data_IF_876471296746
#
_entry.id   IF_876471296746
#
_cell.length_a   1.000
_cell.length_b   1.000
_cell.length_c   1.000
_cell.angle_alpha   90.00
_cell.angle_beta   90.00
_cell.angle_gamma   90.00
#
_symmetry.space_group_name_H-M   'P 1'
#
loop_
_entity.id
_entity.type
_entity.pdbx_description
1 polymer ?
#
# COMPACT_ATOMS: atom_id res chain seq x y z
N UNK A 1 9.79 22.25 9.63
CA UNK A 1 8.63 22.53 8.05
C UNK A 1 9.02 22.42 7.00
N UNK A 2 10.24 23.58 6.71
CA UNK A 2 10.80 23.46 5.48
C UNK A 2 10.85 22.16 4.91
N UNK A 3 12.27 22.09 5.49
CA UNK A 3 12.93 20.69 5.56
C UNK A 3 12.02 19.04 4.80
N UNK A 4 10.95 19.20 5.72
CA UNK A 4 9.92 18.24 5.71
C UNK A 4 9.30 18.13 4.51
N UNK A 5 8.88 19.77 3.76
CA UNK A 5 8.37 19.74 2.38
C UNK A 5 9.40 19.90 1.36
N UNK A 6 10.34 19.92 1.30
CA UNK A 6 11.92 19.93 0.74
C UNK A 6 11.71 18.29 0.34
N UNK A 7 11.39 17.61 1.43
CA UNK A 7 11.44 15.91 1.78
C UNK A 7 10.69 15.47 0.57
N UNK A 8 9.20 16.07 0.51
CA UNK A 8 7.93 15.67 0.05
C UNK A 8 7.77 15.95 -1.07
N UNK A 9 8.51 17.24 -1.51
CA UNK A 9 9.05 17.54 -3.28
C UNK A 9 9.72 17.05 -3.46
N UNK A 10 11.21 16.51 -3.18
CA UNK A 10 12.06 15.63 -3.91
C UNK A 10 11.74 14.84 -4.28
N UNK A 11 10.79 14.02 -3.43
CA UNK A 11 10.13 12.29 -3.85
C UNK A 11 9.16 12.41 -5.05
N UNK A 12 7.97 13.63 -5.31
CA UNK A 12 7.35 13.99 -6.11
C UNK A 12 8.46 14.39 -7.71
N UNK A 13 9.05 14.89 -7.64
CA UNK A 13 10.36 15.77 -8.65
C UNK A 13 11.00 14.24 -8.64
N UNK A 14 11.06 13.64 -8.37
CA UNK A 14 11.96 12.45 -8.75
C UNK A 14 10.60 11.21 -9.02
N UNK A 15 10.14 11.13 -8.90
CA UNK A 15 9.11 10.06 -9.15
C UNK A 15 8.33 11.01 -10.74
N UNK A 16 8.53 12.07 -11.10
CA UNK A 16 8.04 12.49 -12.00
C UNK A 16 6.64 12.41 -11.91
N UNK A 17 5.89 12.68 -10.87
CA UNK A 17 4.60 12.30 -10.63
C UNK A 17 4.26 14.14 -10.66
N UNK A 18 2.80 14.19 -10.70
CA UNK A 18 2.20 15.46 -10.15
C UNK A 18 2.17 15.81 -8.87
N UNK A 19 2.28 17.15 -8.39
CA UNK A 19 2.23 16.84 -7.32
C UNK A 19 1.58 19.13 -7.01
N UNK A 20 0.97 19.37 -5.83
CA UNK A 20 0.66 20.86 -6.51
C UNK A 20 1.38 21.00 -4.57
N UNK A 21 1.86 22.67 -4.46
CA UNK A 21 2.76 23.17 -3.75
C UNK A 21 2.07 23.46 -2.76
N UNK A 22 0.77 24.09 -2.48
CA UNK A 22 -0.17 24.53 -1.56
C UNK A 22 -1.07 23.53 -0.95
N UNK A 23 -1.09 22.11 -1.38
CA UNK A 23 -1.65 21.03 -0.96
C UNK A 23 -0.20 20.02 -0.04
N UNK A 24 0.72 19.93 -0.29
CA UNK A 24 1.98 19.54 0.39
C UNK A 24 2.53 20.79 1.70
N UNK A 25 2.43 22.01 1.62
CA UNK A 25 2.30 22.76 2.49
C UNK A 25 1.54 22.63 3.42
N UNK A 26 0.09 22.41 3.31
CA UNK A 26 -0.90 22.12 3.87
C UNK A 26 -0.95 21.13 4.70
N UNK A 27 -0.59 20.09 3.80
CA UNK A 27 -0.31 18.57 4.64
C UNK A 27 0.83 18.75 5.57
N UNK A 28 1.96 19.20 5.50
CA UNK A 28 3.20 19.51 6.09
C UNK A 28 2.68 20.31 7.88
N UNK A 29 2.20 21.54 7.16
CA UNK A 29 1.87 22.55 8.52
C UNK A 29 0.69 21.30 9.47
N UNK A 30 -0.25 21.11 8.73
CA UNK A 30 -1.46 20.18 9.76
C UNK A 30 -1.22 18.84 10.54
N UNK A 31 -0.19 18.08 9.90
CA UNK A 31 0.77 16.54 9.93
C UNK A 31 1.15 17.22 11.55
N UNK A 32 1.67 18.28 11.86
CA UNK A 32 2.31 18.48 12.87
C UNK A 32 0.91 18.27 14.46
N UNK A 33 -0.02 18.88 13.72
CA UNK A 33 -0.53 18.53 14.97
C UNK A 33 -2.01 17.41 15.15
N UNK A 34 -1.52 16.53 14.23
CA UNK A 34 -2.43 15.07 14.24
C UNK A 34 -2.27 14.69 15.92
N UNK A 35 -1.07 14.27 16.07
CA UNK A 35 -0.77 14.01 17.76
C UNK A 35 -1.70 14.74 18.72
N UNK A 36 -1.69 15.63 18.77
CA UNK A 36 -2.81 16.33 19.56
C UNK A 36 -4.11 16.39 19.49
N UNK A 37 -4.41 16.46 18.24
CA UNK A 37 -5.80 16.31 18.33
C UNK A 37 -6.52 14.20 18.03
N UNK A 38 -5.38 13.39 17.76
CA UNK A 38 -5.56 12.15 17.99
C UNK A 38 -5.56 12.57 19.66
N UNK A 39 -4.91 12.43 20.81
CA UNK A 39 -4.45 12.78 22.10
C UNK A 39 -6.08 12.99 22.58
N UNK A 40 -6.34 14.20 21.93
CA UNK A 40 -7.97 14.62 22.33
C UNK A 40 -9.21 14.03 22.18
N UNK A 41 -9.42 13.30 21.59
CA UNK A 41 -10.15 12.32 21.24
C UNK A 41 -10.41 10.89 22.21
N UNK A 42 -9.07 10.98 22.58
CA UNK A 42 -8.39 9.57 23.35
C UNK A 42 -7.63 10.08 24.63
N UNK A 43 -7.28 10.44 25.47
CA UNK A 43 -6.55 11.37 26.42
C UNK A 43 -5.95 10.26 27.50
N UNK A 44 -6.57 8.87 27.19
CA UNK A 44 -6.06 7.85 27.79
C UNK A 44 -4.79 7.21 27.18
N UNK A 45 -5.03 7.26 26.32
CA UNK A 45 -3.80 6.77 25.02
C UNK A 45 -2.80 7.64 25.43
N UNK A 46 -1.75 6.56 24.76
CA UNK A 46 -0.30 7.25 25.07
C UNK A 46 0.44 6.91 23.86
N UNK A 47 0.68 8.34 22.65
CA UNK A 47 1.33 8.54 21.62
C UNK A 47 2.92 8.10 21.61
N UNK A 48 3.21 7.01 20.74
CA UNK A 48 4.67 6.65 20.41
C UNK A 48 4.86 7.02 19.36
N UNK A 49 6.14 8.01 19.01
CA UNK A 49 7.42 8.26 17.53
C UNK A 49 8.06 7.21 17.80
N UNK A 50 8.08 6.83 16.23
CA UNK A 50 9.34 5.63 16.61
C UNK A 50 9.32 5.77 14.80
N UNK A 51 10.69 5.91 14.67
CA UNK A 51 11.23 5.39 13.11
C UNK A 51 10.90 6.53 12.14
N UNK A 52 11.62 6.49 11.17
CA UNK A 52 11.45 6.94 9.78
C UNK A 52 10.27 6.29 8.61
N UNK A 53 9.40 7.04 7.70
CA UNK A 53 8.62 6.31 6.72
C UNK A 53 9.85 6.01 5.86
N UNK A 54 9.61 5.67 4.48
CA UNK A 54 10.14 5.18 3.13
C UNK A 54 11.46 6.24 2.82
N UNK A 55 12.24 5.65 2.13
CA UNK A 55 13.28 6.55 0.86
C UNK A 55 14.32 7.49 1.58
N UNK A 56 14.26 6.53 2.85
CA UNK A 56 16.23 7.26 3.68
C UNK A 56 16.70 7.27 3.14
N UNK A 57 17.22 7.45 1.87
CA UNK A 57 18.25 7.89 1.09
C UNK A 57 18.13 9.40 0.50
N UNK A 58 16.85 9.73 0.59
CA UNK A 58 16.69 11.82 0.01
C UNK A 58 16.57 12.31 1.29
N UNK A 59 16.88 13.44 1.36
CA UNK A 59 17.43 14.19 2.10
C UNK A 59 16.21 15.09 2.40
N UNK A 60 16.44 15.17 4.29
CA UNK A 60 15.22 15.38 4.88
C UNK A 60 14.36 14.16 5.38
N UNK A 61 14.76 12.70 5.12
CA UNK A 61 14.07 11.70 5.36
C UNK A 61 14.05 11.89 7.08
N UNK A 62 14.78 12.09 7.83
CA UNK A 62 14.91 11.85 9.20
C UNK A 62 13.69 12.94 10.00
N UNK A 63 13.17 13.80 9.27
CA UNK A 63 12.32 14.56 9.78
C UNK A 63 11.14 13.82 9.55
N UNK A 64 10.42 12.70 8.67
CA UNK A 64 9.65 11.87 8.46
C UNK A 64 9.11 10.68 9.70
N UNK A 65 8.43 10.82 10.36
CA UNK A 65 8.48 10.15 11.87
C UNK A 65 6.99 9.27 11.62
N UNK A 66 7.18 8.11 12.64
CA UNK A 66 5.45 7.38 12.13
C UNK A 66 4.86 7.66 13.76
N UNK A 67 3.95 7.78 13.60
CA UNK A 67 3.23 7.77 14.87
C UNK A 67 2.30 6.58 15.40
N UNK A 68 2.08 6.00 16.44
CA UNK A 68 0.98 4.97 17.11
C UNK A 68 0.61 5.69 18.49
N UNK A 69 -0.95 5.31 18.36
CA UNK A 69 -1.67 5.33 19.76
C UNK A 69 -1.10 3.85 20.52
N UNK A 70 -1.01 4.18 21.71
CA UNK A 70 -0.94 2.92 22.50
C UNK A 70 -1.90 2.97 23.93
N UNK A 71 -1.93 2.10 24.68
CA UNK A 71 -2.71 1.68 25.71
C UNK A 71 -4.25 2.12 25.15
N UNK A 72 -4.82 1.97 24.21
CA UNK A 72 -5.99 1.71 23.82
C UNK A 72 -7.00 0.98 24.47
N UNK A 73 -7.37 0.55 25.44
CA UNK A 73 -8.36 0.08 25.92
C UNK A 73 -9.58 -0.98 24.96
N UNK A 74 -9.26 -2.45 25.27
CA UNK A 74 -9.87 -3.47 24.46
C UNK A 74 -9.50 -3.10 22.81
N UNK A 75 -8.52 -2.66 22.34
CA UNK A 75 -8.06 -2.28 21.14
C UNK A 75 -6.61 -2.74 20.56
N UNK A 76 -6.38 -3.35 19.68
CA UNK A 76 -5.07 -4.11 18.68
C UNK A 76 -4.96 -3.68 17.62
N UNK A 77 -3.64 -3.44 17.85
CA UNK A 77 -3.04 -2.90 15.36
C UNK A 77 -4.19 -1.41 15.25
N UNK A 78 -4.68 -2.14 14.12
CA UNK A 78 -5.33 -0.82 14.04
C UNK A 78 -6.72 -0.55 13.89
N UNK A 79 -7.20 -1.09 14.84
CA UNK A 79 -8.60 -1.21 16.43
C UNK A 79 -8.06 -0.64 16.66
N UNK A 80 -6.91 0.39 17.04
CA UNK A 80 -6.81 1.33 18.40
C UNK A 80 -7.29 2.28 17.05
N UNK A 81 -6.90 3.03 16.32
CA UNK A 81 -7.12 4.44 15.64
C UNK A 81 -8.44 4.38 15.46
N UNK A 82 -9.15 3.09 14.46
CA UNK A 82 -10.57 3.15 14.32
C UNK A 82 -11.07 3.32 15.54
N UNK A 83 -11.08 2.66 16.59
CA UNK A 83 -11.68 2.74 17.78
C UNK A 83 -11.85 3.88 18.46
N UNK A 84 -11.03 4.84 18.29
CA UNK A 84 -10.63 6.35 18.66
C UNK A 84 -11.51 6.92 17.71
N UNK A 85 -11.82 6.62 16.82
CA UNK A 85 -12.59 7.65 15.96
C UNK A 85 -14.08 7.37 15.71
N UNK A 86 -14.55 5.60 16.17
CA UNK A 86 -15.94 4.93 16.31
C UNK A 86 -16.17 5.68 17.67
N UNK A 87 -15.52 5.29 18.73
CA UNK A 87 -15.99 6.44 20.21
C UNK A 87 -16.27 7.98 19.75
N UNK A 88 -15.60 8.58 19.34
CA UNK A 88 -15.59 10.25 19.33
C UNK A 88 -16.76 9.99 18.27
N UNK A 89 -17.67 9.80 17.39
CA UNK A 89 -18.59 9.37 16.55
C UNK A 89 -19.86 9.15 17.47
N UNK A 90 -20.09 7.94 17.83
CA UNK A 90 -20.54 7.48 18.79
C UNK A 90 -21.16 8.80 19.86
N UNK A 91 -19.89 9.22 20.75
CA UNK A 91 -20.13 9.93 21.95
C UNK A 91 -21.10 11.74 21.22
N UNK A 92 -20.81 11.82 20.05
CA UNK A 92 -21.40 12.73 19.07
C UNK A 92 -22.51 12.40 18.63
N UNK A 93 -23.19 11.24 19.12
CA UNK A 93 -24.45 11.20 18.82
C UNK A 93 -24.72 11.18 16.98
N UNK A 94 -23.14 10.98 16.18
CA UNK A 94 -23.58 10.86 14.66
C UNK A 94 -24.22 10.02 13.92
N UNK A 95 -24.93 10.08 13.42
CA UNK A 95 -25.75 8.86 12.99
C UNK A 95 -24.95 7.80 11.88
N UNK A 96 -24.85 6.54 11.65
CA UNK A 96 -23.71 5.37 10.61
C UNK A 96 -24.79 4.75 10.32
N UNK A 97 -25.17 4.78 9.21
CA UNK A 97 -25.77 3.88 8.43
C UNK A 97 -24.98 2.84 7.81
N UNK A 98 -25.01 1.73 8.35
CA UNK A 98 -24.12 0.12 7.55
C UNK A 98 -25.33 -0.53 6.86
N UNK A 99 -24.02 -0.85 6.19
CA UNK A 99 -25.36 -1.96 4.90
C UNK A 99 -25.53 -0.89 3.74
N UNK A 100 -25.28 0.27 3.55
CA UNK A 100 -25.94 1.14 2.74
C UNK A 100 -25.02 2.13 2.13
N UNK A 101 -24.87 1.11 0.84
CA UNK A 101 -23.83 1.60 -0.30
C UNK A 101 -24.36 2.88 -0.51
N UNK A 102 -23.83 3.71 -1.20
CA UNK A 102 -23.91 5.24 -2.13
C UNK A 102 -23.71 4.55 -3.16
N UNK A 103 -24.56 5.43 -4.35
CA UNK A 103 -24.83 4.90 -5.48
C UNK A 103 -24.57 5.98 -6.42
N UNK A 104 -24.99 7.51 -5.88
CA UNK A 104 -25.20 8.55 -6.91
C UNK A 104 -25.37 9.27 -6.24
N UNK A 105 -24.45 10.97 -6.71
CA UNK A 105 -24.54 12.37 -6.09
C UNK A 105 -26.06 12.74 -6.86
N UNK A 106 -27.01 13.51 -5.23
CA UNK A 106 -27.98 14.36 -5.61
C UNK A 106 -27.54 15.54 -6.37
N UNK A 107 -27.93 16.17 -7.32
CA UNK A 107 -27.78 17.41 -7.32
C UNK A 107 -28.62 18.23 -8.30
N UNK A 108 -28.18 19.25 -8.08
CA UNK A 108 -29.34 20.46 -8.94
C UNK A 108 -28.14 21.64 -10.29
N UNK A 109 -27.98 21.51 -10.97
CA UNK A 109 -26.79 22.08 -12.12
C UNK A 109 -25.70 21.33 -11.41
N UNK A 110 -25.14 21.98 -10.95
CA UNK A 110 -23.84 21.74 -10.06
C UNK A 110 -23.29 21.46 -9.46
N UNK A 111 -24.27 21.87 -8.41
CA UNK A 111 -24.45 21.69 -7.26
C UNK A 111 -24.94 20.20 -6.29
N UNK A 112 -24.18 20.01 -5.75
CA UNK A 112 -24.77 18.86 -4.84
C UNK A 112 -25.34 19.07 -3.91
N UNK A 113 -26.58 18.01 -3.89
CA UNK A 113 -26.95 18.25 -2.42
C UNK A 113 -27.77 17.48 -1.55
N UNK A 114 -26.61 16.00 -2.30
CA UNK A 114 -27.39 14.98 -1.02
C UNK A 114 -26.46 13.71 -1.93
N UNK A 115 -27.04 12.39 -1.82
CA UNK A 115 -26.24 10.94 -1.96
C UNK A 115 -27.73 10.34 -1.83
N UNK A 116 -28.21 9.49 -3.26
CA UNK A 116 -28.93 8.11 -3.10
C UNK A 116 -27.78 6.91 -2.97
N UNK A 117 -28.49 6.18 -1.94
CA UNK A 117 -27.82 4.56 -1.83
C UNK A 117 -29.30 4.26 -1.33
N UNK A 118 -28.31 2.85 -1.46
CA UNK A 118 -29.65 1.34 -0.78
C UNK A 118 -29.94 1.19 0.47
N UNK A 119 -30.86 1.02 0.80
CA UNK A 119 -31.24 0.62 2.57
C UNK A 119 -31.98 -0.29 2.58
N UNK A 120 -31.20 -1.66 2.69
CA UNK A 120 -32.52 -3.03 2.55
C UNK A 120 -33.44 -2.90 1.54
N UNK A 121 -32.11 -2.42 0.60
CA UNK A 121 -32.50 -3.04 -0.93
C UNK A 121 -33.28 -1.78 -1.46
N UNK A 122 -33.79 -0.97 -1.13
CA UNK A 122 -34.83 0.01 -1.49
C UNK A 122 -33.96 1.31 -2.19
N UNK A 123 -33.85 2.58 -2.75
CA UNK A 123 -33.65 3.42 -2.92
C UNK A 123 -33.63 4.46 -1.91
N UNK A 124 -32.64 5.10 -0.76
CA UNK A 124 -32.47 6.08 0.13
C UNK A 124 -32.29 6.97 -0.07
N UNK A 125 -32.82 8.16 0.04
CA UNK A 125 -32.30 9.41 -0.19
C UNK A 125 -31.34 10.11 0.55
N UNK A 126 -30.46 11.07 1.15
CA UNK A 126 -29.76 11.56 1.77
C UNK A 126 -29.75 13.13 2.06
N UNK A 127 -30.57 13.81 2.34
CA UNK A 127 -30.11 15.45 1.81
C UNK A 127 -29.38 15.55 2.57
N UNK A 128 -28.11 16.27 2.13
CA UNK A 128 -27.45 17.45 3.42
C UNK A 128 -27.56 18.82 3.50
N UNK A 129 -27.90 19.18 4.28
CA UNK A 129 -28.00 21.02 5.10
C UNK A 129 -26.90 21.44 4.25
N UNK A 130 -25.88 20.90 4.37
CA UNK A 130 -24.54 22.09 3.82
C UNK A 130 -23.87 21.08 2.45
N UNK A 131 -22.98 20.27 2.71
CA UNK A 131 -22.32 19.36 1.53
C UNK A 131 -22.05 17.86 1.98
N UNK A 132 -21.58 17.44 0.58
CA UNK A 132 -21.06 15.97 0.75
C UNK A 132 -19.72 15.78 0.42
N UNK A 133 -19.12 14.93 1.73
CA UNK A 133 -17.70 14.36 2.22
C UNK A 133 -17.43 13.33 1.35
N UNK A 134 -16.62 12.82 0.20
CA UNK A 134 -16.83 11.53 0.07
C UNK A 134 -15.22 10.95 0.89
N UNK A 135 -15.34 10.28 1.41
CA UNK A 135 -14.80 9.07 1.81
C UNK A 135 -14.32 7.36 1.88
N UNK A 136 -14.64 7.27 0.76
CA UNK A 136 -15.00 6.17 0.25
C UNK A 136 -13.79 5.48 0.06
N UNK A 137 -12.77 5.44 0.10
CA UNK A 137 -11.65 4.61 -0.42
C UNK A 137 -11.03 4.94 -1.46
N UNK A 138 -9.78 3.51 -2.12
CA UNK A 138 -10.06 3.95 -3.52
C UNK A 138 -10.49 2.85 -4.41
N UNK A 139 -9.75 2.11 -5.86
CA UNK A 139 -10.64 1.06 -6.50
C UNK A 139 -9.80 0.10 -6.68
N UNK A 140 -9.08 -0.26 -5.76
CA UNK A 140 -8.13 -2.20 -5.84
C UNK A 140 -8.85 -2.95 -5.72
N UNK A 141 -9.99 -2.99 -5.67
CA UNK A 141 -10.79 -4.23 -5.41
C UNK A 141 -11.98 -4.28 -6.56
N UNK A 142 -11.44 -3.74 -7.81
CA UNK A 142 -12.50 -3.43 -8.84
C UNK A 142 -11.45 -3.81 -10.31
N UNK A 143 -11.90 -4.93 -10.73
CA UNK A 143 -10.41 -5.07 -11.29
C UNK A 143 -11.02 -4.57 -12.86
N UNK A 144 -11.90 -3.85 -13.40
CA UNK A 144 -12.25 -2.85 -14.73
C UNK A 144 -11.12 -1.66 -14.24
N UNK A 145 -11.93 -1.12 -13.15
CA UNK A 145 -10.90 0.18 -13.12
C UNK A 145 -8.94 -0.05 -13.18
N UNK A 146 -8.80 -1.49 -12.46
CA UNK A 146 -7.65 -2.04 -12.44
C UNK A 146 -7.04 -1.75 -13.28
N UNK A 147 -8.00 -2.46 -14.25
CA UNK A 147 -7.59 -2.80 -16.17
C UNK A 147 -6.87 -1.45 -16.53
N UNK A 148 -8.05 -0.21 -16.22
CA UNK A 148 -8.26 0.93 -17.31
C UNK A 148 -6.88 1.50 -16.76
N UNK A 149 -7.17 1.39 -15.22
CA UNK A 149 -5.73 2.72 -14.90
C UNK A 149 -3.99 2.55 -14.58
N UNK A 150 -4.44 0.94 -14.47
CA UNK A 150 -3.10 0.05 -13.74
C UNK A 150 -2.45 -0.59 -14.53
N UNK A 151 -0.92 -0.08 -14.62
CA UNK A 151 0.20 -1.09 -15.69
C UNK A 151 0.74 -2.12 -14.73
N UNK A 152 0.60 -3.42 -15.11
CA UNK A 152 1.41 -4.46 -14.96
C UNK A 152 0.84 -5.42 -13.58
N UNK A 153 -0.64 -5.66 -14.64
CA UNK A 153 -1.53 -6.85 -13.95
C UNK A 153 -0.89 -7.92 -14.55
N UNK A 154 -1.19 -9.29 -13.64
CA UNK A 154 -2.19 -9.01 -12.42
C UNK A 154 -1.91 -8.48 -11.36
N UNK A 155 -2.14 -7.86 -10.70
CA UNK A 155 -2.51 -7.13 -9.03
C UNK A 155 -3.84 -8.20 -8.38
N UNK A 156 -3.00 -8.38 -7.08
CA UNK A 156 -4.07 -8.87 -5.75
C UNK A 156 -4.45 -7.80 -5.15
N UNK A 157 -5.62 -7.56 -4.58
CA UNK A 157 -5.45 -6.39 -3.78
C UNK A 157 -5.12 -6.98 -2.41
N UNK A 158 -4.57 -6.23 -1.05
CA UNK A 158 -4.74 -6.44 0.15
C UNK A 158 -5.53 -5.77 0.99
N UNK A 159 -5.73 -5.17 0.52
CA UNK A 159 -6.59 -4.18 1.58
C UNK A 159 -7.94 -4.53 1.92
N UNK A 160 -9.19 -3.31 1.75
CA UNK A 160 -11.00 -3.96 1.83
C UNK A 160 -11.26 -4.23 0.29
N UNK A 161 -12.03 -5.56 0.47
CA UNK A 161 -12.76 -5.54 -0.76
C UNK A 161 -13.86 -4.60 -1.15
N UNK A 162 -14.02 -3.74 0.25
CA UNK A 162 -15.23 -2.49 -0.10
C UNK A 162 -14.25 -1.77 -0.90
N UNK A 163 -13.11 -1.05 -1.25
CA UNK A 163 -12.64 -0.22 -2.04
C UNK A 163 -12.67 -0.71 -3.31
N UNK A 164 -14.01 0.04 -3.84
CA UNK A 164 -14.73 -0.82 -5.03
C UNK A 164 -14.15 0.54 -6.32
N UNK A 165 -14.25 1.52 -6.30
CA UNK A 165 -14.41 2.98 -6.80
C UNK A 165 -15.78 3.41 -6.76
N UNK A 166 -16.68 3.15 -6.04
CA UNK A 166 -18.18 3.93 -5.93
C UNK A 166 -17.90 5.19 -6.38
N UNK A 167 -17.08 6.08 -4.76
CA UNK A 167 -17.13 7.26 -4.68
C UNK A 167 -16.11 7.82 -5.99
N UNK A 168 -14.85 7.47 -6.76
CA UNK A 168 -14.85 7.97 -7.92
C UNK A 168 -15.70 8.10 -8.72
N UNK A 169 -16.32 6.86 -9.27
CA UNK A 169 -17.54 7.19 -10.35
C UNK A 169 -18.39 8.32 -9.70
N UNK A 170 -19.00 8.23 -9.05
CA UNK A 170 -19.78 8.90 -8.25
C UNK A 170 -19.54 10.39 -8.56
N UNK A 171 -18.21 11.06 -8.18
CA UNK A 171 -17.23 12.23 -8.76
C UNK A 171 -16.80 12.69 -10.23
N UNK A 172 -16.80 11.38 -10.80
CA UNK A 172 -16.52 11.31 -12.25
C UNK A 172 -17.92 12.00 -12.89
N UNK A 173 -19.16 11.71 -12.18
CA UNK A 173 -20.20 12.02 -12.67
C UNK A 173 -20.34 13.38 -13.01
N UNK A 174 -20.19 14.15 -11.85
CA UNK A 174 -20.47 15.34 -11.52
C UNK A 174 -19.10 16.22 -12.45
N UNK A 175 -17.97 15.06 -13.29
CA UNK A 175 -17.25 16.13 -14.40
C UNK A 175 -16.24 16.91 -13.62
N UNK A 176 -15.81 15.67 -12.34
CA UNK A 176 -14.16 15.85 -11.43
C UNK A 176 -13.02 16.36 -12.65
N UNK A 177 -11.78 16.85 -12.15
CA UNK A 177 -10.82 16.23 -12.76
C UNK A 177 -10.10 15.43 -11.96
N UNK A 178 -9.18 14.58 -12.42
CA UNK A 178 -8.72 13.22 -11.87
C UNK A 178 -6.79 13.30 -11.98
N UNK A 179 -6.80 13.42 -10.74
CA UNK A 179 -5.22 13.10 -10.89
C UNK A 179 -4.62 11.60 -10.35
N UNK A 180 -3.16 11.42 -10.27
CA UNK A 180 -2.84 10.03 -9.97
C UNK A 180 -3.21 8.68 -10.59
N UNK A 181 -4.09 8.52 -11.23
CA UNK A 181 -5.01 7.35 -11.64
C UNK A 181 -3.92 6.34 -11.81
N UNK A 182 -2.66 6.29 -12.45
CA UNK A 182 -1.26 5.50 -12.32
C UNK A 182 -0.81 4.67 -11.34
N UNK A 183 -1.35 5.55 -10.14
CA UNK A 183 -0.69 5.22 -9.01
C UNK A 183 -0.93 4.60 -7.75
N UNK A 184 0.16 3.72 -7.40
CA UNK A 184 -0.86 2.56 -6.25
C UNK A 184 0.91 2.26 -5.60
N UNK A 185 0.67 1.65 -4.17
CA UNK A 185 1.09 1.40 -3.37
C UNK A 185 1.36 0.13 -3.45
N UNK A 186 1.93 -1.17 -3.95
CA UNK A 186 1.26 -2.42 -4.14
C UNK A 186 3.18 -3.10 -3.82
N UNK A 187 3.16 -3.61 -2.43
CA UNK A 187 4.30 -4.40 -2.46
C UNK A 187 4.30 -5.93 -3.49
N UNK A 188 5.11 -6.32 -3.56
CA UNK A 188 5.36 -7.93 -3.88
C UNK A 188 4.70 -9.20 -2.32
N UNK A 189 3.85 -9.78 -3.17
CA UNK A 189 3.01 -10.45 -2.33
C UNK A 189 2.67 -12.15 -2.89
N UNK A 190 1.97 -12.92 -2.25
CA UNK A 190 1.99 -14.40 -2.55
C UNK A 190 0.45 -14.62 -2.38
N UNK A 191 -0.39 -14.99 -3.66
CA UNK A 191 -2.07 -14.97 -3.92
C UNK A 191 -2.25 -16.69 -3.41
N UNK A 192 -2.71 -16.95 -2.38
CA UNK A 192 -2.91 -18.19 -2.09
C UNK A 192 -4.36 -18.50 -2.76
N UNK A 193 -4.65 -20.10 -3.51
CA UNK A 193 -6.07 -20.35 -4.23
C UNK A 193 -6.44 -20.33 -3.40
N UNK A 194 -8.22 -19.60 -4.08
CA UNK A 194 -8.99 -19.69 -3.15
C UNK A 194 -9.10 -18.23 -1.85
N UNK A 195 -8.26 -17.98 -1.65
CA UNK A 195 -8.04 -16.36 -0.99
C UNK A 195 -7.91 -15.21 -2.20
N UNK A 196 -9.12 -14.51 -2.25
CA UNK A 196 -9.22 -13.20 -3.18
C UNK A 196 -7.86 -12.21 -3.15
N UNK A 197 -8.02 -12.27 -1.45
CA UNK A 197 -6.71 -11.07 -1.07
C UNK A 197 -5.41 -11.90 -1.30
N UNK A 198 -4.54 -10.81 -1.96
CA UNK A 198 -3.37 -11.18 -1.95
C UNK A 198 -2.52 -11.07 -0.40
N UNK A 199 -1.56 -11.67 0.05
CA UNK A 199 -1.03 -11.94 1.30
C UNK A 199 0.80 -11.05 0.99
N UNK A 200 1.20 -9.94 1.75
CA UNK A 200 2.11 -9.12 1.53
C UNK A 200 3.61 -10.15 1.94
N UNK A 201 4.32 -9.78 0.78
CA UNK A 201 5.88 -10.63 1.47
C UNK A 201 6.77 -9.78 2.23
N UNK A 202 6.96 -10.04 3.53
CA UNK A 202 7.87 -9.47 4.55
C UNK A 202 9.01 -10.46 4.36
N UNK A 203 10.47 -9.87 3.84
CA UNK A 203 11.92 -11.25 3.92
C UNK A 203 11.89 -10.85 5.19
N UNK A 204 12.01 -12.14 6.01
CA UNK A 204 13.25 -12.31 7.62
C UNK A 204 14.30 -12.92 7.33
N UNK A 205 14.30 -13.30 6.47
CA UNK A 205 15.59 -14.47 7.03
C UNK A 205 16.91 -13.98 5.49
N UNK A 206 17.83 -14.21 5.71
CA UNK A 206 19.22 -13.58 4.65
C UNK A 206 19.05 -14.64 3.36
N UNK A 207 18.56 -15.73 3.34
CA UNK A 207 18.80 -17.08 2.01
C UNK A 207 17.67 -16.96 1.50
N UNK A 208 17.90 -15.88 0.65
CA UNK A 208 16.57 -15.78 -0.84
C UNK A 208 17.42 -14.99 -1.93
N UNK A 209 16.93 -15.07 -2.92
CA UNK A 209 16.88 -14.15 -3.99
C UNK A 209 15.40 -14.34 -4.74
N UNK A 210 15.26 -13.03 -5.23
CA UNK A 210 14.16 -12.68 -5.95
C UNK A 210 14.57 -13.18 -7.88
N UNK A 211 13.76 -13.63 -8.71
CA UNK A 211 14.28 -13.83 -9.55
C UNK A 211 12.89 -13.77 -10.93
N UNK A 212 13.36 -13.01 -12.14
CA UNK A 212 11.97 -13.20 -12.93
C UNK A 212 11.63 -14.26 -14.02
N UNK A 213 10.44 -14.58 -14.46
CA UNK A 213 10.72 -15.60 -15.51
C UNK A 213 11.35 -16.52 -16.23
N UNK A 214 12.39 -15.62 -16.59
CA UNK A 214 13.46 -16.72 -17.12
C UNK A 214 14.77 -17.22 -16.28
N UNK A 215 14.50 -16.52 -14.92
CA UNK A 215 15.33 -17.38 -13.84
C UNK A 215 16.37 -16.38 -13.50
N UNK A 216 16.38 -14.95 -14.21
CA UNK A 216 17.80 -14.19 -14.06
C UNK A 216 17.09 -13.48 -12.85
N UNK A 217 18.10 -12.69 -11.70
CA UNK A 217 17.71 -11.93 -10.72
C UNK A 217 17.46 -10.51 -11.38
N UNK A 218 16.89 -9.53 -10.45
CA UNK A 218 16.25 -7.90 -11.41
C UNK A 218 16.47 -7.04 -10.54
N UNK A 219 17.07 -7.36 -9.13
CA UNK A 219 16.72 -6.14 -8.41
C UNK A 219 17.91 -6.63 -6.94
N UNK A 220 18.22 -4.89 -6.06
CA UNK A 220 18.66 -5.63 -5.29
C UNK A 220 17.43 -5.73 -4.35
N UNK A 221 16.88 -6.55 -3.26
CA UNK A 221 15.20 -6.66 -2.70
C UNK A 221 15.86 -6.00 -1.02
N UNK A 222 17.06 -5.50 -0.51
CA UNK A 222 16.69 -4.80 0.10
C UNK A 222 16.86 -3.38 0.67
N UNK A 223 17.14 -2.66 -0.70
CA UNK A 223 17.43 -1.63 -1.27
C UNK A 223 16.10 -0.38 -1.79
N UNK A 224 14.77 -1.98 -2.22
CA UNK A 224 13.95 -1.37 -2.27
C UNK A 224 12.80 -1.17 -1.62
N UNK A 225 12.14 0.63 -1.78
CA UNK A 225 10.93 0.61 -0.98
C UNK A 225 9.79 -0.57 -1.21
N UNK A 226 9.24 -0.72 0.20
CA UNK A 226 8.43 -2.08 -0.07
C UNK A 226 7.04 -1.56 -0.51
N UNK A 227 6.48 -0.34 -0.68
CA UNK A 227 5.54 -0.15 -1.13
C UNK A 227 5.28 -0.07 -2.61
N UNK A 228 7.00 0.78 -2.66
CA UNK A 228 6.67 0.93 -4.59
C UNK A 228 7.50 -0.61 -5.45
N UNK A 229 7.37 -1.80 -4.93
CA UNK A 229 8.02 -2.44 -5.51
C UNK A 229 7.24 -3.43 -6.53
N UNK A 230 6.03 -3.20 -6.33
CA UNK A 230 5.88 -3.15 -8.25
C UNK A 230 6.86 -2.58 -9.02
N UNK A 231 6.77 -1.16 -9.13
CA UNK A 231 7.37 -0.71 -9.85
C UNK A 231 8.68 -1.61 -10.16
N UNK A 232 9.39 -2.35 -9.76
CA UNK A 232 10.59 -3.28 -10.53
C UNK A 232 10.37 -4.29 -10.81
N UNK A 233 8.92 -4.59 -10.90
CA UNK A 233 8.60 -5.90 -11.54
C UNK A 233 7.05 -4.79 -13.07
N UNK A 234 6.77 -4.20 -12.90
CA UNK A 234 6.25 -3.34 -13.78
C UNK A 234 6.96 -2.68 -14.99
N UNK A 235 7.66 -3.68 -16.06
CA UNK A 235 8.38 -3.62 -16.91
C UNK A 235 8.04 -4.75 -18.34
N UNK A 236 7.42 -4.12 -18.67
CA UNK A 236 6.41 -4.21 -20.38
C UNK A 236 7.33 -4.96 -21.26
N UNK A 237 7.76 -6.42 -21.64
CA UNK A 237 8.62 -6.56 -22.72
C UNK A 237 7.94 -6.96 -23.97
N UNK A 238 8.18 -5.57 -24.66
CA UNK A 238 7.23 -5.40 -26.11
C UNK A 238 7.52 -5.68 -26.87
N UNK A 239 9.15 -6.95 -27.21
CA UNK A 239 9.60 -8.12 -28.21
C UNK A 239 8.41 -9.18 -27.95
N UNK A 240 8.68 -9.78 -26.74
CA UNK A 240 7.85 -10.89 -26.40
C UNK A 240 6.22 -11.36 -25.53
N UNK A 241 5.94 -9.50 -25.69
CA UNK A 241 4.31 -9.26 -25.10
C UNK A 241 4.40 -9.69 -23.99
N UNK A 242 4.73 -9.70 -22.94
CA UNK A 242 4.70 -10.21 -21.72
C UNK A 242 5.38 -9.09 -20.68
N UNK A 243 5.19 -9.19 -19.51
CA UNK A 243 5.30 -8.90 -18.22
C UNK A 243 6.72 -10.04 -17.65
N UNK A 244 7.37 -10.21 -17.81
CA UNK A 244 8.82 -11.24 -17.44
C UNK A 244 9.04 -11.35 -15.61
N UNK A 245 8.57 -10.13 -15.19
CA UNK A 245 8.45 -9.90 -13.36
C UNK A 245 7.72 -10.65 -12.98
N UNK A 246 6.50 -10.60 -13.76
CA UNK A 246 4.61 -10.62 -13.10
C UNK A 246 4.37 -12.15 -13.55
N UNK A 247 3.91 -13.12 -13.03
CA UNK A 247 4.50 -13.72 -11.37
C UNK A 247 6.37 -13.07 -11.76
N UNK A 248 7.16 -13.46 -10.50
CA UNK A 248 8.48 -13.42 -10.18
C UNK A 248 8.19 -14.08 -9.21
N UNK A 249 9.55 -14.75 -8.85
CA UNK A 249 9.57 -16.14 -7.77
C UNK A 249 10.91 -16.03 -6.77
N UNK A 250 10.39 -15.73 -6.07
CA UNK A 250 11.32 -15.59 -4.47
C UNK A 250 12.09 -17.10 -4.37
N UNK A 251 13.49 -17.08 -4.89
CA UNK A 251 13.84 -18.63 -4.30
C UNK A 251 14.80 -18.30 -2.91
N UNK A 252 14.61 -19.91 -2.53
CA UNK A 252 14.94 -19.81 -1.19
C UNK A 252 16.09 -21.26 -0.79
N UNK A 253 16.48 -21.79 0.02
CA UNK A 253 16.57 -22.64 0.95
C UNK A 253 16.32 -23.41 1.96
N UNK A 254 16.43 -24.78 2.49
CA UNK A 254 15.89 -25.09 4.06
C UNK A 254 16.44 -24.06 4.98
N UNK A 255 17.22 -23.28 5.16
CA UNK A 255 17.47 -22.31 6.30
C UNK A 255 16.08 -21.29 6.42
N UNK A 256 15.55 -21.04 5.20
CA UNK A 256 14.70 -20.04 5.17
C UNK A 256 13.37 -20.20 5.74
N UNK A 257 13.35 -21.30 5.85
CA UNK A 257 11.64 -21.80 6.86
C UNK A 257 11.99 -22.79 7.60
N UNK A 258 13.11 -23.90 8.06
CA UNK A 258 13.63 -23.96 9.21
C UNK A 258 13.80 -22.86 10.14
N UNK A 259 13.75 -21.43 10.04
CA UNK A 259 13.29 -20.48 10.73
C UNK A 259 12.37 -20.43 11.37
N UNK A 260 11.32 -20.53 11.19
CA UNK A 260 9.59 -20.60 11.35
C UNK A 260 8.84 -20.30 9.75
N UNK A 261 7.74 -19.81 9.87
CA UNK A 261 6.74 -19.79 8.90
C UNK A 261 6.95 -18.43 7.95
N UNK A 262 6.97 -18.84 6.96
CA UNK A 262 6.88 -17.79 5.57
C UNK A 262 6.33 -16.83 6.14
N UNK A 263 4.69 -16.88 6.31
CA UNK A 263 4.14 -15.98 6.31
C UNK A 263 3.54 -15.70 8.23
N UNK A 264 3.78 -14.75 8.92
CA UNK A 264 3.66 -14.95 9.66
C UNK A 264 1.68 -14.35 10.06
N UNK A 265 1.57 -15.19 10.95
CA UNK A 265 -0.25 -15.10 11.33
C UNK A 265 -0.38 -14.10 12.64
N UNK A 266 0.49 -13.76 13.09
CA UNK A 266 0.42 -12.90 14.31
C UNK A 266 1.28 -11.16 13.74
N UNK A 267 0.51 -10.00 13.95
CA UNK A 267 1.07 -9.00 14.64
C UNK A 267 1.82 -7.72 13.53
N UNK A 268 1.74 -7.71 11.94
CA UNK A 268 1.87 -6.89 11.70
C UNK A 268 0.68 -6.37 10.65
N UNK A 269 -0.47 -6.62 10.71
CA UNK A 269 -1.34 -5.73 9.74
C UNK A 269 -1.34 -5.40 8.66
N UNK A 270 -0.60 -6.58 8.04
CA UNK A 270 0.09 -6.78 6.13
C UNK A 270 -0.80 -7.19 5.60
N UNK A 271 -2.02 -8.23 5.99
CA UNK A 271 -2.53 -9.35 5.51
C UNK A 271 -4.49 -8.99 6.10
N UNK A 272 -4.98 -7.95 6.20
CA UNK A 272 -6.55 -7.37 6.33
C UNK A 272 -7.50 -8.14 6.27
N UNK A 273 -7.47 -9.01 4.98
CA UNK A 273 -8.25 -10.06 4.82
C UNK A 273 -8.03 -11.00 3.93
N UNK A 274 -7.47 -12.25 5.07
CA UNK A 274 -7.26 -13.83 4.41
C UNK A 274 -8.35 -14.41 4.48
N UNK A 275 -9.86 -13.62 4.71
CA UNK A 275 -11.12 -14.77 4.69
C UNK A 275 -10.77 -15.94 4.98
N UNK A 276 -9.96 -15.57 6.52
CA UNK A 276 -10.03 -16.83 7.86
C UNK A 276 -8.92 -17.88 7.21
N UNK A 277 -8.06 -17.59 6.52
CA UNK A 277 -7.27 -18.30 5.79
C UNK A 277 -5.62 -17.96 6.88
N UNK A 278 -5.46 -18.51 7.50
CA UNK A 278 -4.22 -19.55 8.38
C UNK A 278 -3.11 -20.05 7.95
N UNK A 279 -2.03 -19.11 7.68
CA UNK A 279 -0.59 -20.12 7.59
C UNK A 279 -0.19 -20.90 8.50
N UNK A 280 -0.07 -21.94 7.86
CA UNK A 280 0.34 -23.24 8.61
C UNK A 280 2.19 -23.14 9.31
N UNK A 281 2.26 -23.19 10.83
CA UNK A 281 3.09 -23.00 11.88
C UNK A 281 4.54 -23.46 10.82
N UNK A 282 4.58 -24.86 10.23
CA UNK A 282 5.68 -25.55 9.86
C UNK A 282 5.60 -25.07 8.39
N UNK A 283 4.95 -24.25 7.49
CA UNK A 283 4.61 -24.49 6.22
C UNK A 283 4.53 -25.80 5.35
N UNK A 284 3.79 -26.54 6.02
CA UNK A 284 3.72 -28.25 5.17
C UNK A 284 2.59 -27.47 4.96
N UNK A 285 1.61 -27.01 5.06
CA UNK A 285 0.26 -26.73 4.20
C UNK A 285 0.64 -26.11 3.14
N UNK A 286 1.38 -25.34 2.67
CA UNK A 286 1.41 -24.84 1.82
C UNK A 286 2.40 -25.33 0.81
N UNK A 287 3.14 -25.96 1.20
CA UNK A 287 4.13 -26.87 0.47
C UNK A 287 3.14 -27.89 -0.19
N UNK A 288 2.27 -28.64 0.41
CA UNK A 288 1.54 -29.93 0.45
C UNK A 288 0.22 -29.28 -0.98
N UNK A 289 0.17 -27.92 -0.50
CA UNK A 289 -0.95 -27.29 -1.68
C UNK A 289 -0.19 -26.65 -2.77
N UNK A 290 1.24 -26.41 -2.79
CA UNK A 290 2.16 -26.02 -4.08
C UNK A 290 1.80 -24.95 -4.24
N UNK A 291 1.68 -23.62 -3.32
CA UNK A 291 1.69 -22.20 -2.66
C UNK A 291 3.28 -22.26 -2.71
N UNK A 292 3.98 -23.48 -2.15
CA UNK A 292 5.84 -23.10 -1.59
C UNK A 292 5.88 -24.25 -2.62
N UNK A 293 6.74 -24.45 -3.52
CA UNK A 293 7.13 -25.39 -4.36
C UNK A 293 8.61 -25.51 -3.62
N UNK A 294 8.55 -27.02 -3.71
CA UNK A 294 9.29 -27.45 -3.16
C UNK A 294 10.46 -28.57 -4.16
N UNK A 295 12.20 -28.71 -4.08
CA UNK A 295 12.54 -29.45 -4.94
C UNK A 295 14.19 -30.09 -4.38
N UNK A 296 14.60 -31.29 -4.49
CA UNK A 296 15.54 -31.53 -3.62
C UNK A 296 16.96 -30.66 -4.32
N UNK A 297 16.97 -30.03 -6.30
CA UNK A 297 17.83 -29.58 -6.73
C UNK A 297 17.53 -27.78 -7.04
N UNK A 298 17.84 -26.98 -7.41
CA UNK A 298 17.66 -25.96 -7.96
C UNK A 298 17.57 -26.22 -9.56
N UNK A 299 17.89 -26.96 -9.77
CA UNK A 299 17.68 -27.55 -11.76
C UNK A 299 16.45 -28.09 -11.37
N UNK A 300 15.79 -29.03 -10.81
CA UNK A 300 14.50 -29.10 -10.45
C UNK A 300 13.71 -28.47 -10.21
N UNK A 301 14.08 -27.67 -9.41
CA UNK A 301 13.17 -26.55 -8.87
C UNK A 301 12.91 -25.30 -10.13
N UNK A 302 13.99 -25.40 -10.79
CA UNK A 302 14.01 -24.39 -11.97
C UNK A 302 12.95 -25.20 -13.12
N UNK A 303 12.49 -26.57 -13.21
CA UNK A 303 11.51 -27.46 -14.10
C UNK A 303 10.54 -27.16 -13.83
N UNK A 304 10.17 -26.82 -12.59
CA UNK A 304 8.99 -27.02 -11.39
C UNK A 304 8.29 -25.68 -11.78
N UNK A 305 9.02 -24.78 -11.82
CA UNK A 305 8.79 -23.39 -12.25
C UNK A 305 8.20 -22.86 -13.63
N UNK A 306 8.45 -23.75 -14.84
CA UNK A 306 8.80 -23.95 -16.07
C UNK A 306 8.80 -22.79 -16.75
N UNK A 307 10.28 -22.38 -15.97
CA UNK A 307 11.48 -21.70 -16.10
C UNK A 307 12.34 -22.58 -17.81
N UNK A 308 12.27 -21.96 -18.73
CA UNK A 308 12.39 -22.41 -20.03
C UNK A 308 14.11 -23.04 -20.34
N UNK A 309 14.67 -22.26 -19.40
CA UNK A 309 16.45 -22.97 -19.48
C UNK A 309 16.31 -23.14 -18.23
N UNK A 310 16.34 -24.24 -17.52
CA UNK A 310 16.90 -24.36 -15.91
C UNK A 310 17.95 -24.16 -15.48
N UNK A 311 19.12 -24.19 -16.48
CA UNK A 311 20.64 -23.87 -16.30
C UNK A 311 20.48 -22.52 -16.59
N UNK A 312 19.95 -21.45 -16.56
CA UNK A 312 19.95 -20.05 -16.09
C UNK A 312 19.60 -19.97 -14.77
N UNK A 313 18.69 -20.43 -14.00
CA UNK A 313 18.48 -20.35 -12.71
C UNK A 313 19.44 -20.71 -11.86
N UNK A 314 19.91 -22.15 -12.08
CA UNK A 314 21.13 -22.61 -11.49
C UNK A 314 22.60 -21.66 -11.56
N UNK A 315 22.72 -21.34 -12.75
CA UNK A 315 23.75 -20.19 -13.01
C UNK A 315 23.38 -19.25 -11.95
N UNK A 316 22.48 -18.67 -11.99
CA UNK A 316 21.80 -17.06 -11.17
C UNK A 316 22.62 -17.83 -9.59
N UNK A 317 21.74 -18.91 -8.82
CA UNK A 317 22.20 -19.54 -7.78
C UNK A 317 23.41 -19.35 -7.39
N UNK A 318 24.47 -20.00 -8.57
CA UNK A 318 25.98 -20.58 -8.06
C UNK A 318 26.86 -19.14 -8.32
N UNK A 319 25.98 -18.08 -8.69
CA UNK A 319 26.47 -16.66 -9.24
C UNK A 319 26.68 -15.68 -7.64
N UNK A 320 25.72 -15.99 -7.12
CA UNK A 320 25.24 -15.12 -5.65
C UNK A 320 26.11 -15.91 -4.64
N UNK A 321 26.26 -17.19 -4.65
CA UNK A 321 26.91 -17.79 -3.45
C UNK A 321 28.38 -17.64 -3.97
N UNK A 322 28.74 -17.57 -4.92
CA UNK A 322 29.99 -17.18 -5.14
C UNK A 322 30.64 -15.96 -5.26
N UNK A 323 29.82 -14.56 -5.54
CA UNK A 323 30.07 -13.32 -5.09
C UNK A 323 29.56 -13.20 -3.24
N UNK A 324 29.25 -13.86 -3.33
CA UNK A 324 29.03 -13.86 -1.35
C UNK A 324 30.23 -13.90 -0.52
N UNK A 325 30.37 -15.07 -0.87
CA UNK A 325 31.79 -16.16 -0.66
C UNK A 325 33.05 -15.16 -0.74
N UNK A 326 33.08 -14.97 -1.89
CA UNK A 326 34.27 -14.20 -2.15
C UNK A 326 34.58 -12.57 -1.87
N UNK A 327 33.63 -12.31 -2.28
CA UNK A 327 33.25 -10.52 -2.28
C UNK A 327 32.67 -9.71 -1.15
N UNK A 328 31.52 -10.70 -0.68
CA UNK A 328 31.15 -10.26 0.55
C UNK A 328 29.97 -9.45 0.17
N UNK A 329 29.58 -9.22 -1.45
CA UNK A 329 28.29 -9.07 -2.06
C UNK A 329 28.39 -9.47 -3.15
N UNK A 330 27.14 -9.11 -3.44
CA UNK A 330 26.08 -9.42 -4.92
C UNK A 330 27.18 -8.10 -5.69
N UNK A 331 27.51 -8.69 -6.61
CA UNK A 331 28.22 -8.01 -7.88
C UNK A 331 27.35 -7.46 -8.76
N UNK A 332 25.61 -8.02 -8.89
CA UNK A 332 24.65 -7.93 -10.08
C UNK A 332 24.28 -6.65 -9.47
N UNK A 333 23.73 -6.87 -7.99
CA UNK A 333 22.86 -5.45 -7.87
C UNK A 333 23.39 -4.84 -6.70
N UNK A 334 24.07 -5.17 -5.76
CA UNK A 334 25.37 -4.96 -4.71
C UNK A 334 24.51 -5.31 -3.41
N UNK A 335 23.93 -5.78 -3.51
CA UNK A 335 23.19 -6.47 -1.87
C UNK A 335 24.30 -7.09 -1.21
N UNK A 336 24.59 -6.76 -0.15
CA UNK A 336 25.58 -6.80 0.74
C UNK A 336 25.48 -7.96 1.93
N UNK A 337 26.52 -8.78 2.71
CA UNK A 337 26.19 -9.76 4.01
C UNK A 337 25.92 -9.00 5.13
N UNK A 338 25.87 -7.95 5.50
CA UNK A 338 25.34 -7.20 5.86
C UNK A 338 24.71 -6.12 5.90
N UNK A 339 23.73 -5.56 7.17
CA UNK A 339 23.05 -4.49 6.84
C UNK A 339 24.03 -3.12 6.47
N UNK A 340 23.38 -2.99 5.69
CA UNK A 340 23.94 -1.29 5.11
C UNK A 340 23.84 0.19 6.78
N UNK A 341 24.36 0.15 6.95
CA UNK A 341 24.55 1.16 8.71
C UNK A 341 23.58 2.25 8.43
N UNK A 342 23.64 3.03 7.02
CA UNK A 342 22.94 3.76 6.19
C UNK A 342 22.06 3.69 5.79
N UNK A 343 21.07 2.30 5.98
CA UNK A 343 19.89 2.12 5.43
C UNK A 343 19.38 1.42 6.70
N UNK A 344 18.28 2.31 7.36
CA UNK A 344 17.25 1.99 8.92
C UNK A 344 16.27 1.28 7.79
N UNK A 345 16.28 -0.05 7.75
CA UNK A 345 15.50 -1.19 7.15
C UNK A 345 13.58 -0.84 7.33
N UNK A 346 13.13 -0.12 7.00
CA UNK A 346 12.39 -0.10 7.25
C UNK A 346 11.09 -1.08 7.56
N UNK A 347 11.38 -1.84 6.69
CA UNK A 347 10.22 -3.57 6.61
C UNK A 347 10.79 -4.60 6.76
N UNK A 348 12.46 -4.42 6.77
CA UNK A 348 13.53 -5.55 7.71
C UNK A 348 13.46 -6.09 8.46
N UNK A 349 12.83 -7.02 9.38
CA UNK A 349 12.47 -7.30 11.09
C UNK A 349 14.02 -6.48 11.31
N UNK A 350 13.38 -5.73 12.86
CA UNK A 350 14.29 -5.02 13.61
C UNK A 350 15.65 -5.22 13.40
N UNK A 351 16.01 -6.76 13.57
CA UNK A 351 17.43 -7.24 13.91
C UNK A 351 18.29 -8.04 13.10
N UNK A 352 17.92 -7.78 11.76
CA UNK A 352 18.28 -8.78 11.02
C UNK A 352 19.87 -7.89 10.05
N UNK A 353 20.74 -8.58 11.47
CA UNK A 353 22.31 -8.43 11.03
C UNK A 353 23.19 -8.39 10.00
N UNK A 354 21.69 -9.61 9.30
CA UNK A 354 23.00 -10.49 7.39
C UNK A 354 21.23 -9.49 6.89
N UNK A 355 21.69 -9.01 5.73
CA UNK A 355 20.80 -9.02 4.86
C UNK A 355 20.80 -10.07 3.59
N UNK A 356 22.33 -11.09 3.14
CA UNK A 356 22.48 -12.13 2.59
C UNK A 356 23.39 -13.32 3.10
N UNK A 357 22.93 -14.10 2.49
CA UNK A 357 23.45 -15.80 2.88
C UNK A 357 23.19 -16.40 1.65
N UNK A 358 24.42 -17.33 1.22
CA UNK A 358 24.24 -18.51 0.50
C UNK A 358 22.75 -19.30 0.09
N UNK A 359 22.49 -19.94 -0.73
CA UNK A 359 21.43 -20.64 -0.78
C UNK A 359 22.20 -21.93 -1.44
N UNK A 360 22.32 -22.66 -0.12
CA UNK A 360 22.84 -24.14 -0.59
C UNK A 360 22.55 -25.28 -0.01
N UNK A 361 21.60 -25.03 1.22
CA UNK A 361 21.46 -26.61 1.63
C UNK A 361 19.84 -26.56 1.63
N UNK A 362 19.71 -27.99 0.50
CA UNK A 362 18.93 -28.41 0.25
C UNK A 362 17.52 -28.74 1.16
N UNK A 363 16.55 -29.57 0.78
CA UNK A 363 15.80 -28.83 0.00
C UNK A 363 15.61 -27.70 -0.31
N UNK A 364 15.53 -27.31 -1.85
CA UNK A 364 15.39 -25.73 -2.11
C UNK A 364 14.05 -25.47 -2.34
N UNK A 365 13.16 -24.22 -2.12
CA UNK A 365 12.03 -24.08 -2.20
C UNK A 365 12.00 -22.32 -2.81
N UNK A 366 10.83 -22.33 -3.89
CA UNK A 366 10.19 -20.89 -4.32
C UNK A 366 8.55 -20.76 -4.01
N UNK A 367 8.19 -19.31 -3.96
CA UNK A 367 7.16 -18.74 -3.74
C UNK A 367 6.64 -17.61 -5.13
N UNK A 368 5.44 -17.69 -5.90
CA UNK A 368 5.06 -17.16 -7.12
C UNK A 368 4.96 -15.74 -6.04
N UNK A 369 5.37 -14.65 -6.70
CA UNK A 369 5.33 -13.26 -6.07
C UNK A 369 4.69 -12.45 -7.49
N UNK A 370 3.27 -11.76 -6.79
CA UNK A 370 2.39 -10.88 -7.70
C UNK A 370 2.97 -9.29 -6.96
N UNK A 371 2.53 -8.23 -7.81
CA UNK A 371 1.89 -7.23 -6.89
C UNK A 371 0.79 -7.36 -6.01
N UNK A 372 0.56 -6.77 -4.53
CA UNK A 372 -0.29 -6.82 -4.42
C UNK A 372 -0.17 -5.47 -3.42
N UNK A 373 -2.07 -4.89 -3.77
CA UNK A 373 -2.01 -3.44 -3.96
C UNK A 373 -3.17 -3.19 -2.31
N UNK A 374 -2.40 -2.14 -1.60
CA UNK A 374 -2.82 -1.76 -0.53
C UNK A 374 -4.25 -0.84 -0.70
N UNK A 375 -3.83 0.30 -1.64
CA UNK A 375 -4.48 1.17 -1.91
C UNK A 375 -3.49 1.83 -3.45
N UNK A 376 -4.83 2.07 -4.25
CA UNK A 376 -4.68 3.06 -5.15
C UNK A 376 -4.51 4.64 -4.62
N UNK A 377 -3.84 5.39 -5.82
CA UNK A 377 -3.65 6.85 -5.00
C UNK A 377 -4.70 7.74 -6.28
N UNK A 378 -5.55 7.69 -7.05
CA UNK A 378 -6.12 8.08 -7.78
C UNK A 378 -7.22 8.49 -7.35
N UNK A 379 -7.70 9.98 -7.94
CA UNK A 379 -8.99 10.10 -7.72
C UNK A 379 -9.43 11.07 -7.81
N UNK A 380 -10.72 12.10 -7.65
CA UNK A 380 -10.98 13.56 -7.92
C UNK A 380 -9.76 14.61 -7.05
N UNK A 381 -9.10 15.46 -8.03
CA UNK A 381 -8.63 16.24 -7.40
C UNK A 381 -8.85 16.90 -6.62
N UNK A 382 -8.41 18.01 -5.68
CA UNK A 382 -8.90 18.79 -5.15
C UNK A 382 -8.06 20.12 -4.65
N UNK A 383 -8.86 20.90 -4.24
CA UNK A 383 -8.21 22.12 -3.91
C UNK A 383 -7.73 21.66 -2.19
N UNK A 384 -6.61 23.39 -1.59
CA UNK A 384 -6.45 23.54 -0.11
C UNK A 384 -7.71 23.26 0.77
N UNK A 385 -8.89 23.49 0.03
CA UNK A 385 -10.12 23.67 0.90
C UNK A 385 -10.66 21.97 1.16
N UNK A 386 -9.49 21.13 0.55
CA UNK A 386 -10.82 19.82 0.36
C UNK A 386 -11.94 19.89 -0.76
N UNK A 387 -12.01 20.88 -1.29
CA UNK A 387 -13.01 21.00 -2.65
C UNK A 387 -13.01 20.11 -3.87
N UNK A 388 -13.72 19.48 -4.10
CA UNK A 388 -13.70 18.76 -5.78
C UNK A 388 -13.18 19.46 -6.65
N UNK A 389 -12.60 19.57 -7.30
CA UNK A 389 -11.63 20.64 -8.74
C UNK A 389 -12.79 20.31 -9.95
N UNK A 390 -13.09 20.57 -11.10
CA UNK A 390 -13.40 20.69 -11.97
C UNK A 390 -12.63 20.40 -13.57
N UNK A 391 -11.90 20.13 -14.39
CA UNK A 391 -11.14 20.33 -15.41
C UNK A 391 -10.02 21.18 -15.28
N UNK A 392 -11.36 22.19 -15.17
CA UNK A 392 -10.81 24.18 -15.29
C UNK A 392 -9.91 24.80 -13.89
N UNK A 393 -9.71 24.03 -12.59
CA UNK A 393 -9.65 24.00 -11.41
C UNK A 393 -10.49 24.74 -10.74
N UNK A 394 -11.95 25.16 -11.00
CA UNK A 394 -13.33 25.29 -10.28
C UNK A 394 -13.85 24.35 -9.50
N UNK A 395 -14.04 24.74 -8.15
CA UNK A 395 -14.90 23.61 -7.13
C UNK A 395 -16.09 24.03 -7.53
N UNK A 396 -16.28 22.14 -7.43
CA UNK A 396 -17.37 21.54 -7.59
C UNK A 396 -18.48 21.81 -6.17
N UNK A 397 -19.14 22.60 -5.99
CA UNK A 397 -20.20 23.14 -5.22
C UNK A 397 -20.52 22.34 -4.06
N UNK A 398 -20.10 22.45 -2.97
CA UNK A 398 -20.62 21.26 -1.96
C UNK A 398 -20.13 20.02 -2.20
N UNK A 399 -18.97 19.68 -2.85
CA UNK A 399 -18.37 18.42 -2.84
C UNK A 399 -16.98 18.56 -2.19
N UNK A 400 -16.64 17.69 -1.56
CA UNK A 400 -15.89 17.31 -0.86
C UNK A 400 -14.94 16.37 -0.86
N UNK A 401 -13.97 16.23 -0.54
CA UNK A 401 -12.88 14.61 -0.76
C UNK A 401 -12.16 14.77 0.19
N UNK A 402 -11.79 13.33 0.49
CA UNK A 402 -10.35 12.97 1.69
C UNK A 402 -10.17 11.64 1.42
N UNK A 403 -8.75 11.40 2.37
CA UNK A 403 -8.22 10.09 2.06
C UNK A 403 -7.52 9.69 0.86
N UNK A 404 -7.65 8.55 1.00
CA UNK A 404 -7.00 7.72 -0.27
C UNK A 404 -7.39 8.00 -1.46
N UNK A 405 -8.74 8.42 -1.89
CA UNK A 405 -9.56 9.16 -2.43
C UNK A 405 -9.04 10.18 -3.33
N UNK A 406 -8.64 9.99 -4.22
CA UNK A 406 -7.46 11.56 -4.90
C UNK A 406 -6.54 11.81 -3.98
N UNK A 407 -5.61 11.32 -3.20
CA UNK A 407 -4.46 11.15 -2.33
C UNK A 407 -3.13 11.99 -3.13
N UNK A 408 -3.20 13.16 -1.76
CA UNK A 408 -2.38 14.10 -2.10
C UNK A 408 -0.91 13.62 -2.75
N UNK A 409 -0.65 12.07 -2.61
CA UNK A 409 0.38 11.41 -2.76
C UNK A 409 0.30 10.78 -4.55
N UNK A 410 1.62 11.06 -5.26
CA UNK A 410 1.40 10.13 -6.90
C UNK A 410 2.37 9.11 -6.58
N UNK A 411 3.07 8.79 -8.02
CA UNK A 411 4.01 7.40 -7.86
C UNK A 411 4.52 6.87 -6.98
N UNK A 412 4.58 8.02 -6.26
CA UNK A 412 5.90 7.42 -5.04
C UNK A 412 5.29 7.69 -3.85
N UNK A 413 4.48 6.53 -2.96
CA UNK A 413 3.72 6.24 -1.64
C UNK A 413 4.75 6.44 -0.63
N UNK A 414 4.70 7.65 -0.09
CA UNK A 414 5.47 7.66 1.83
C UNK A 414 4.38 7.10 2.79
N UNK A 415 5.55 6.17 2.95
CA UNK A 415 4.80 5.18 4.08
C UNK A 415 4.22 5.32 5.56
N UNK A 416 3.29 5.53 5.75
CA UNK A 416 1.96 6.09 6.58
C UNK A 416 1.55 7.56 6.23
N UNK A 417 1.78 7.87 5.24
CA UNK A 417 1.38 9.15 5.41
C UNK A 417 -0.51 9.09 4.57
N UNK A 418 -0.86 7.81 4.35
CA UNK A 418 -2.13 7.51 3.73
C UNK A 418 -3.47 8.08 5.00
N UNK A 419 -2.65 7.37 6.28
CA UNK A 419 -3.63 7.50 7.22
C UNK A 419 -3.84 8.95 7.51
N UNK A 420 -2.48 9.84 7.63
CA UNK A 420 -1.97 11.25 7.85
C UNK A 420 -2.93 11.74 6.65
N UNK A 421 -2.87 11.69 5.45
CA UNK A 421 -3.33 12.43 4.48
C UNK A 421 -5.16 12.16 5.06
N UNK A 422 -5.55 11.27 5.32
CA UNK A 422 -7.10 11.05 5.68
C UNK A 422 -7.35 12.09 6.67
N UNK A 423 -6.79 12.24 7.60
CA UNK A 423 -7.29 13.12 8.85
C UNK A 423 -7.07 14.22 8.61
N UNK A 424 -5.76 14.61 8.31
CA UNK A 424 -5.70 16.68 7.82
C UNK A 424 -7.09 16.53 6.56
N UNK A 425 -6.99 16.27 5.60
CA UNK A 425 -7.98 16.63 4.47
C UNK A 425 -9.02 16.38 4.87
N UNK A 426 -9.67 14.82 6.02
CA UNK A 426 -11.15 14.94 6.19
C UNK A 426 -11.13 15.87 7.46
N UNK A 427 -9.71 16.91 8.16
CA UNK A 427 -10.32 17.68 9.42
C UNK A 427 -10.58 19.38 8.38
N UNK A 428 -9.86 18.85 7.17
CA UNK A 428 -10.06 20.14 6.50
C UNK A 428 -11.33 20.25 5.77
N UNK A 429 -12.06 19.38 5.06
CA UNK A 429 -13.21 19.07 4.40
C UNK A 429 -14.16 19.54 5.25
N UNK A 430 -14.46 18.99 6.71
CA UNK A 430 -15.21 19.13 7.70
C UNK A 430 -15.24 20.30 7.87
N UNK A 431 -14.04 21.07 8.13
CA UNK A 431 -14.05 22.48 8.63
C UNK A 431 -15.13 23.67 7.16
N UNK A 432 -14.36 23.40 6.42
CA UNK A 432 -15.01 23.83 4.93
C UNK A 432 -16.64 23.88 4.46
N UNK A 433 -16.82 22.19 4.81
CA UNK A 433 -18.31 21.57 4.75
C UNK A 433 -19.36 22.50 5.57
N UNK A 434 -18.97 22.58 7.09
CA UNK A 434 -19.11 23.10 7.98
C UNK A 434 -19.52 25.02 7.95
N UNK A 435 -19.17 25.36 7.41
CA UNK A 435 -18.58 26.93 7.35
C UNK A 435 -20.08 27.32 6.58
N UNK A 436 -20.10 26.34 5.33
CA UNK A 436 -21.20 26.64 4.25
C UNK A 436 -22.64 26.84 4.70
N UNK A 437 -23.43 28.29 4.45
CA UNK A 437 -24.29 28.12 4.23
C UNK A 437 -25.43 27.08 4.41
N UNK A 438 -26.88 26.52 4.44
CA UNK A 438 -27.81 25.58 4.30
C UNK A 438 -28.35 26.32 2.71
N UNK A 439 -28.39 25.16 2.08
CA UNK A 439 -28.94 25.31 0.71
C UNK A 439 -30.36 25.43 0.47
N UNK A 440 -31.12 26.26 0.04
CA UNK A 440 -32.38 26.72 -0.06
C UNK A 440 -33.37 26.09 -0.42
#
# INVERSE_FOLDING_TARGET
MRVLFDFFINIARWACSEWDKDLLDLFCEESLHLGDYVSSLAPEGKISVYGHAGYQNLPGADCVNKMSMRNVPGAKGGDRLFGIFDRAVKARNIPVLVNCPARRLVRRGNEVLGVEAIYEGKPYFVKANKAVVICTGGFQSNPELMARYIYGNPMAYLGSPAHTGDGLLMAQSMGCDLWHMNSVSAPLGIQVPGVKAGIAMVTRQPAFIWVDQDGKRFVNEKKLDYHCSWMAVNNFDAINHRYPRIPCYMIMDSSYLKAGPLISNGGSGWAINREGYKWSKDNQKEIDSGVIIKADTVEELAKKLGIADPAVLVATVKRWNSDLREKGIDTEYGRTLTADPNMKAVFVGRDVKSWSAPIEEGPFYAVKLVPVTYHTMGGPKKSVKAEVLDPFGEPIPRLYVAGELGSTWGLTYQGACANADAMVFGRVAGKNAAALENWK
#
